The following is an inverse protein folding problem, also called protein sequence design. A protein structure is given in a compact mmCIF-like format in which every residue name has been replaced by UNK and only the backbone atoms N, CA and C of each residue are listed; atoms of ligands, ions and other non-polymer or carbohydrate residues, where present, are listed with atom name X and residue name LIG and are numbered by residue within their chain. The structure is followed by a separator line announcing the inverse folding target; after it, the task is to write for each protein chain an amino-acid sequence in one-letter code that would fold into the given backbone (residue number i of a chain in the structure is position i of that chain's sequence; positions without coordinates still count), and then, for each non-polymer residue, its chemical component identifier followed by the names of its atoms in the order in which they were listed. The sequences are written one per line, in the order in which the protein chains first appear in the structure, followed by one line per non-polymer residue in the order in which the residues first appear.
data_IF_194047233411
#
_entry.id   IF_194047233411
#
_cell.length_a   1.000
_cell.length_b   1.000
_cell.length_c   1.000
_cell.angle_alpha   90.00
_cell.angle_beta   90.00
_cell.angle_gamma   90.00
#
_symmetry.space_group_name_H-M   'P 1'
#
loop_
_entity.id
_entity.type
_entity.pdbx_description
1 polymer ?
#
# COMPACT_ATOMS: atom_id res chain seq x y z
N UNK A 1 6.41 -5.57 50.27
CA UNK A 1 7.85 -5.81 49.01
C UNK A 1 7.23 -5.77 47.35
N UNK A 2 6.07 -6.34 47.16
CA UNK A 2 5.39 -6.54 45.88
C UNK A 2 5.83 -4.54 45.06
N UNK A 3 4.75 -3.80 45.71
CA UNK A 3 4.88 -2.60 45.07
C UNK A 3 5.43 -1.62 45.17
N UNK A 4 7.01 -1.90 45.85
CA UNK A 4 8.06 -1.33 45.23
C UNK A 4 9.18 -2.03 44.21
N UNK A 5 8.53 -2.92 44.13
CA UNK A 5 9.54 -3.97 42.63
C UNK A 5 8.25 -3.33 41.33
N UNK A 6 7.43 -3.28 41.74
CA UNK A 6 6.61 -2.76 40.16
C UNK A 6 6.92 -0.94 40.32
N UNK A 7 6.73 -0.72 41.38
CA UNK A 7 7.02 0.71 40.70
C UNK A 7 8.62 1.06 40.08
N UNK A 8 9.39 0.64 40.34
CA UNK A 8 10.85 0.11 39.64
C UNK A 8 10.85 -0.63 38.49
N UNK A 9 10.20 -1.48 37.96
CA UNK A 9 9.85 -2.04 36.88
C UNK A 9 8.81 -0.90 36.19
N UNK A 10 8.43 -0.19 36.40
CA UNK A 10 7.59 1.09 35.50
C UNK A 10 8.60 1.78 35.52
N UNK A 11 9.42 2.42 36.66
CA UNK A 11 9.99 3.80 36.19
C UNK A 11 11.47 2.77 35.21
N UNK A 12 11.82 2.14 35.20
CA UNK A 12 12.81 0.87 34.14
C UNK A 12 12.15 0.69 32.35
N UNK A 13 10.94 0.70 32.30
CA UNK A 13 10.00 0.59 30.90
C UNK A 13 10.03 2.18 30.73
N UNK A 14 9.54 3.07 31.42
CA UNK A 14 8.98 4.37 31.12
C UNK A 14 10.58 5.20 30.47
N UNK A 15 11.78 4.93 31.27
CA UNK A 15 13.20 5.28 31.13
C UNK A 15 13.62 4.74 29.78
N UNK A 16 13.56 3.89 29.47
CA UNK A 16 13.61 3.00 28.29
C UNK A 16 12.78 3.42 27.08
N UNK A 17 11.38 3.80 27.47
CA UNK A 17 10.57 4.05 27.02
C UNK A 17 11.22 5.88 26.21
N UNK A 18 10.87 6.69 26.73
CA UNK A 18 11.82 7.91 26.51
C UNK A 18 13.14 7.76 25.79
N UNK A 19 13.69 6.69 25.96
CA UNK A 19 15.43 6.81 25.21
C UNK A 19 14.92 6.31 23.90
N UNK A 20 14.07 4.84 23.58
CA UNK A 20 13.76 4.81 22.43
C UNK A 20 13.04 6.06 21.47
N UNK A 21 12.29 6.74 22.15
CA UNK A 21 11.10 7.81 21.41
C UNK A 21 12.76 8.81 20.88
N UNK A 22 13.66 9.25 22.16
CA UNK A 22 14.59 10.20 21.48
C UNK A 22 15.62 9.57 20.51
N UNK A 23 15.43 8.35 20.20
CA UNK A 23 16.01 7.43 19.08
C UNK A 23 15.48 7.21 17.97
N UNK A 24 14.17 8.17 17.77
CA UNK A 24 13.42 8.19 16.78
C UNK A 24 12.26 6.86 16.64
N UNK A 25 11.94 6.13 17.43
CA UNK A 25 11.68 4.76 17.69
C UNK A 25 9.82 4.69 17.87
N UNK A 26 9.45 5.77 17.47
CA UNK A 26 7.85 6.04 17.46
C UNK A 26 7.23 4.35 16.93
N UNK A 27 7.84 3.78 16.25
CA UNK A 27 6.97 2.69 15.75
C UNK A 27 6.48 1.42 16.68
N UNK A 28 7.33 1.71 18.12
CA UNK A 28 7.34 0.34 19.19
C UNK A 28 5.83 0.64 19.92
N UNK A 29 5.30 2.36 19.92
CA UNK A 29 4.08 2.23 20.32
C UNK A 29 3.29 2.56 19.25
N UNK A 30 3.57 3.16 17.91
CA UNK A 30 2.50 3.22 16.97
C UNK A 30 2.07 1.89 16.72
N UNK A 31 2.50 0.83 16.76
CA UNK A 31 2.25 -0.35 16.26
C UNK A 31 1.15 -1.27 17.50
N UNK A 32 1.53 -1.13 18.20
CA UNK A 32 0.65 -1.48 19.29
C UNK A 32 -1.07 -0.72 19.54
N UNK A 33 -0.39 0.40 19.45
CA UNK A 33 -1.70 1.65 19.40
C UNK A 33 -2.56 1.36 18.18
N UNK A 34 -2.00 1.22 17.30
CA UNK A 34 -2.71 0.82 16.15
C UNK A 34 -3.73 -0.29 15.60
N UNK A 35 -2.26 -1.61 16.42
CA UNK A 35 -3.47 -2.76 16.36
C UNK A 35 -4.10 -2.76 17.56
N UNK A 36 -4.61 -1.61 18.31
CA UNK A 36 -5.55 -1.82 19.80
C UNK A 36 -7.15 -0.80 18.61
N UNK A 37 -6.22 0.15 18.16
CA UNK A 37 -7.54 1.11 17.86
C UNK A 37 -7.18 1.25 16.50
N UNK A 38 -6.64 0.63 15.73
CA UNK A 38 -6.13 1.55 14.36
C UNK A 38 -7.69 0.78 13.53
N UNK A 39 -8.11 -0.14 14.12
CA UNK A 39 -9.45 -1.05 13.27
C UNK A 39 -10.97 0.01 13.57
N UNK A 40 -10.67 0.92 14.41
CA UNK A 40 -11.78 1.51 14.23
C UNK A 40 -11.74 3.00 13.54
N UNK A 41 -10.33 3.55 12.71
CA UNK A 41 -10.33 4.30 11.70
C UNK A 41 -10.67 3.74 10.40
N UNK A 42 -10.50 2.83 10.25
CA UNK A 42 -10.42 1.78 9.10
C UNK A 42 -12.08 1.59 9.16
N UNK A 43 -12.52 1.11 10.26
CA UNK A 43 -13.90 0.77 9.99
C UNK A 43 -14.57 2.33 9.14
N UNK A 44 -14.15 3.60 9.88
CA UNK A 44 -14.89 4.57 9.66
C UNK A 44 -14.46 4.89 8.22
N UNK A 45 -13.68 4.53 7.60
CA UNK A 45 -13.77 5.19 6.24
C UNK A 45 -14.38 3.78 5.60
N UNK A 46 -14.38 2.48 5.70
CA UNK A 46 -14.64 1.48 4.69
C UNK A 46 -15.94 1.35 4.75
N UNK A 47 -16.57 1.56 6.16
CA UNK A 47 -17.87 1.39 6.17
C UNK A 47 -18.68 2.22 5.21
N UNK A 48 -18.76 3.64 4.90
CA UNK A 48 -19.16 3.98 3.81
C UNK A 48 -19.57 3.43 2.57
N UNK A 49 -18.40 3.10 2.53
CA UNK A 49 -17.62 2.00 1.13
C UNK A 49 -18.65 1.34 0.54
N UNK A 50 -18.90 0.44 1.68
CA UNK A 50 -19.44 -1.06 1.39
C UNK A 50 -21.19 -0.50 0.95
N UNK A 51 -21.07 -1.12 0.08
CA UNK A 51 -22.69 -1.27 -0.38
C UNK A 51 -23.24 -2.59 -0.31
N UNK A 52 -24.10 -2.62 0.31
CA UNK A 52 -25.02 -3.24 0.66
C UNK A 52 -25.94 -3.73 -0.13
N UNK A 53 -25.88 -5.35 -1.01
CA UNK A 53 -26.40 -6.43 -1.70
C UNK A 53 -27.24 -6.42 -0.70
N UNK A 54 -28.92 -6.17 -0.43
CA UNK A 54 -30.00 -6.80 0.12
C UNK A 54 -30.66 -8.13 -0.46
N UNK A 55 -30.12 -8.53 -1.62
CA UNK A 55 -29.92 -9.91 -2.38
C UNK A 55 -28.96 -10.85 -1.70
N UNK A 56 -27.90 -10.38 -1.79
CA UNK A 56 -26.53 -11.26 -0.90
C UNK A 56 -26.68 -11.55 0.17
N UNK A 57 -27.95 -10.43 1.24
CA UNK A 57 -28.01 -10.83 2.61
C UNK A 57 -28.69 -11.37 2.95
N UNK A 58 -29.82 -11.16 1.51
CA UNK A 58 -30.83 -12.44 1.35
C UNK A 58 -30.69 -14.14 1.18
N UNK A 59 -30.13 -14.29 0.71
CA UNK A 59 -29.40 -15.19 0.23
C UNK A 59 -28.26 -15.92 1.21
N UNK A 60 -28.01 -15.38 1.48
CA UNK A 60 -26.69 -15.72 3.09
C UNK A 60 -27.58 -15.98 3.91
N UNK A 61 -28.64 -15.08 4.55
CA UNK A 61 -29.33 -15.98 5.41
C UNK A 61 -30.45 -16.95 5.53
N UNK A 62 -30.85 -16.89 3.96
CA UNK A 62 -31.57 -18.35 3.26
C UNK A 62 -30.70 -19.74 3.56
N UNK A 63 -29.35 -19.32 3.11
CA UNK A 63 -28.23 -20.31 3.19
C UNK A 63 -28.19 -21.04 4.78
N UNK A 64 -28.19 -20.39 5.71
CA UNK A 64 -27.57 -20.41 6.84
C UNK A 64 -28.63 -20.40 7.74
N UNK A 65 -30.29 -20.19 7.52
CA UNK A 65 -31.34 -20.96 8.19
C UNK A 65 -31.36 -22.04 7.45
N UNK A 66 -31.10 -22.95 6.75
CA UNK A 66 -31.63 -24.17 5.75
C UNK A 66 -30.15 -25.09 7.12
N UNK A 67 -28.92 -24.51 6.62
CA UNK A 67 -28.01 -25.16 7.26
C UNK A 67 -28.62 -25.21 9.30
N UNK A 68 -28.75 -24.08 9.50
CA UNK A 68 -29.37 -24.06 10.80
C UNK A 68 -30.58 -25.51 11.29
N UNK A 69 -31.55 -25.15 10.65
CA UNK A 69 -32.73 -26.23 10.40
C UNK A 69 -32.09 -27.44 10.46
N UNK A 70 -31.66 -27.60 8.96
CA UNK A 70 -31.08 -28.77 9.04
C UNK A 70 -29.95 -29.66 10.00
N UNK A 71 -28.93 -29.15 10.79
CA UNK A 71 -27.96 -28.80 11.67
C UNK A 71 -28.98 -29.70 13.20
N UNK A 72 -30.10 -28.45 13.29
CA UNK A 72 -30.43 -29.08 14.69
C UNK A 72 -31.77 -30.35 14.42
N UNK A 73 -32.14 -30.42 13.03
CA UNK A 73 -33.23 -31.69 13.06
C UNK A 73 -31.67 -33.10 12.88
N UNK A 74 -31.00 -32.65 12.06
CA UNK A 74 -29.46 -33.80 12.44
C UNK A 74 -29.05 -34.07 13.76
N UNK A 75 -28.69 -33.12 14.23
CA UNK A 75 -28.16 -33.47 15.77
C UNK A 75 -29.23 -33.95 16.63
N UNK A 76 -30.45 -33.81 16.52
CA UNK A 76 -31.62 -33.76 17.29
C UNK A 76 -31.97 -35.16 17.15
N UNK A 77 -31.49 -36.09 16.26
CA UNK A 77 -31.69 -37.49 15.73
C UNK A 77 -30.80 -38.28 16.12
N UNK A 78 -29.40 -37.89 15.71
CA UNK A 78 -28.42 -38.55 16.36
C UNK A 78 -28.54 -38.07 17.91
N UNK A 79 -28.71 -37.12 19.00
CA UNK A 79 -28.96 -37.14 20.43
C UNK A 79 -30.14 -38.30 20.81
N UNK A 80 -30.68 -38.37 20.27
CA UNK A 80 -31.52 -39.41 20.64
C UNK A 80 -31.50 -40.98 19.82
N UNK A 81 -30.67 -40.90 19.17
CA UNK A 81 -29.88 -42.58 18.86
C UNK A 81 -28.87 -42.94 19.83
N UNK A 82 -27.77 -41.86 20.29
CA UNK A 82 -26.89 -41.74 21.47
C UNK A 82 -27.47 -42.25 22.54
N UNK A 83 -28.84 -41.69 23.15
CA UNK A 83 -29.19 -41.93 24.24
C UNK A 83 -30.35 -43.03 24.48
N UNK A 84 -31.03 -43.89 23.37
CA UNK A 84 -31.84 -44.77 23.41
C UNK A 84 -31.61 -46.02 24.82
N UNK A 85 -30.56 -45.93 25.48
CA UNK A 85 -30.32 -46.87 26.52
C UNK A 85 -30.24 -46.15 27.60
N UNK A 86 -30.44 -44.63 27.70
CA UNK A 86 -30.19 -43.84 29.12
C UNK A 86 -31.64 -43.66 29.67
N UNK A 87 -32.04 -44.17 30.63
CA UNK A 87 -33.43 -43.55 31.47
C UNK A 87 -33.16 -42.18 31.55
N UNK A 88 -34.24 -41.48 30.74
CA UNK A 88 -34.64 -39.88 30.67
C UNK A 88 -34.74 -38.86 29.33
N UNK A 89 -35.72 -38.36 30.13
CA UNK A 89 -36.38 -37.52 28.63
C UNK A 89 -35.47 -36.06 28.45
N UNK A 90 -34.34 -36.38 27.92
CA UNK A 90 -33.52 -35.26 27.68
C UNK A 90 -33.77 -34.49 26.21
N UNK A 91 -34.38 -34.15 25.69
CA UNK A 91 -34.40 -32.93 24.35
C UNK A 91 -33.17 -32.35 24.27
N UNK A 92 -32.79 -32.52 23.20
CA UNK A 92 -31.48 -31.62 22.45
C UNK A 92 -32.65 -30.57 22.29
N UNK A 93 -31.79 -29.14 23.23
CA UNK A 93 -31.87 -28.17 23.40
C UNK A 93 -31.64 -27.27 22.14
N UNK A 94 -32.51 -26.36 21.47
CA UNK A 94 -32.50 -25.75 20.37
C UNK A 94 -31.08 -24.79 20.63
N UNK A 95 -30.83 -24.16 21.68
CA UNK A 95 -29.86 -23.10 21.76
C UNK A 95 -28.24 -23.58 21.74
N UNK A 96 -27.98 -25.18 21.96
CA UNK A 96 -26.60 -25.83 21.57
C UNK A 96 -26.64 -25.84 19.97
N UNK A 97 -27.80 -26.36 19.12
CA UNK A 97 -27.74 -25.73 17.21
C UNK A 97 -27.36 -24.61 17.19
N UNK A 98 -27.92 -23.56 17.91
CA UNK A 98 -27.88 -22.04 17.41
C UNK A 98 -25.88 -21.80 17.81
N UNK A 99 -25.62 -22.18 18.98
CA UNK A 99 -24.34 -22.09 19.42
C UNK A 99 -23.37 -22.54 18.50
N UNK A 100 -23.94 -23.22 17.86
CA UNK A 100 -23.15 -24.20 17.09
C UNK A 100 -22.99 -23.84 15.28
N UNK A 101 -24.24 -23.06 15.04
CA UNK A 101 -24.05 -22.15 13.58
C UNK A 101 -23.57 -21.23 13.93
N UNK A 102 -23.98 -20.27 15.14
CA UNK A 102 -22.64 -18.90 15.82
C UNK A 102 -21.30 -19.47 15.21
N UNK A 103 -20.76 -20.33 16.39
CA UNK A 103 -19.36 -20.99 15.94
C UNK A 103 -19.01 -21.03 14.47
N UNK A 104 -20.00 -21.99 13.61
CA UNK A 104 -19.57 -22.19 12.52
C UNK A 104 -19.35 -20.54 11.83
N UNK A 105 -20.37 -19.60 11.69
CA UNK A 105 -20.24 -18.66 11.06
C UNK A 105 -19.29 -17.98 11.08
N UNK A 106 -18.65 -17.62 12.98
CA UNK A 106 -17.74 -17.00 13.08
C UNK A 106 -16.31 -17.47 12.62
N UNK A 107 -16.40 -19.01 12.15
CA UNK A 107 -15.02 -19.46 12.58
C UNK A 107 -15.40 -19.33 10.79
N UNK A 108 -16.31 -19.20 9.72
CA UNK A 108 -16.16 -19.00 8.47
C UNK A 108 -15.74 -17.52 7.95
N UNK A 109 -15.88 -16.45 8.95
CA UNK A 109 -15.72 -14.98 8.60
C UNK A 109 -14.40 -15.06 9.07
N UNK A 110 -13.75 -15.75 10.18
CA UNK A 110 -12.59 -15.48 10.88
C UNK A 110 -11.49 -15.91 9.21
N UNK A 111 -11.74 -17.23 8.73
CA UNK A 111 -11.10 -17.68 7.34
C UNK A 111 -11.17 -16.83 6.14
N UNK A 112 -11.87 -16.22 6.15
CA UNK A 112 -12.33 -15.33 5.38
C UNK A 112 -11.73 -13.79 5.17
N UNK A 113 -11.27 -13.51 6.74
CA UNK A 113 -10.56 -12.56 6.79
C UNK A 113 -9.27 -13.03 7.09
N UNK A 114 -8.88 -13.99 7.45
CA UNK A 114 -7.01 -13.94 6.86
C UNK A 114 -7.21 -14.74 5.84
N UNK A 115 -7.48 -14.72 4.72
CA UNK A 115 -7.46 -15.03 3.36
C UNK A 115 -7.39 -13.82 2.64
N UNK A 116 -7.87 -12.58 3.01
CA UNK A 116 -7.70 -11.35 2.59
C UNK A 116 -6.51 -10.52 3.61
N UNK A 117 -6.17 -10.87 4.71
CA UNK A 117 -5.16 -10.79 5.15
C UNK A 117 -3.96 -11.15 4.28
N UNK A 118 -3.84 -12.66 4.64
CA UNK A 118 -2.87 -13.70 3.23
C UNK A 118 -2.34 -13.16 2.03
N UNK A 119 -3.49 -12.60 1.28
CA UNK A 119 -3.48 -12.00 0.09
C UNK A 119 -3.03 -10.59 0.21
N UNK A 120 -3.44 -9.53 1.14
CA UNK A 120 -2.80 -8.27 1.21
C UNK A 120 -0.67 -8.31 1.19
N UNK A 121 -0.41 -9.40 2.57
CA UNK A 121 0.23 -9.69 2.65
C UNK A 121 1.40 -10.31 1.60
N UNK A 122 0.80 -11.39 0.71
CA UNK A 122 1.43 -12.05 -0.06
C UNK A 122 1.67 -10.27 -1.19
N UNK A 123 0.86 -9.97 -1.33
CA UNK A 123 0.86 -8.88 -2.62
C UNK A 123 2.15 -7.43 -1.17
N UNK A 124 2.15 -7.39 -0.28
CA UNK A 124 3.20 -6.66 -0.29
C UNK A 124 4.67 -7.52 0.21
N UNK A 125 4.78 -8.62 -0.09
CA UNK A 125 6.31 -9.60 -0.01
C UNK A 125 6.48 -9.73 -1.61
N UNK A 126 5.23 -9.80 -2.29
CA UNK A 126 6.17 -9.82 -3.85
C UNK A 126 6.52 -8.37 -4.34
N UNK A 127 5.72 -7.26 -3.67
CA UNK A 127 6.03 -6.05 -3.83
C UNK A 127 7.64 -5.83 -3.69
N UNK A 128 8.25 -4.81 -4.72
CA UNK A 128 9.82 -4.40 -4.79
C UNK A 128 9.73 -3.52 -4.32
N UNK A 129 8.49 -3.06 -3.49
CA UNK A 129 8.48 -1.59 -2.78
C UNK A 129 8.94 -1.37 -1.78
N UNK A 130 9.94 -0.80 -0.90
CA UNK A 130 10.09 -0.60 0.63
C UNK A 130 8.99 -0.34 1.34
N UNK A 131 8.76 -1.51 2.53
CA UNK A 131 7.51 -1.50 2.96
C UNK A 131 7.76 -0.76 4.05
N UNK A 132 9.22 0.38 4.84
CA UNK A 132 8.94 1.32 5.33
C UNK A 132 9.53 2.51 5.18
N UNK A 133 8.65 3.13 4.54
CA UNK A 133 9.74 4.63 4.03
C UNK A 133 10.29 5.55 5.45
N UNK A 134 11.59 5.82 5.49
CA UNK A 134 12.33 5.92 5.94
C UNK A 134 11.11 7.70 7.17
N UNK A 135 10.94 7.61 8.25
CA UNK A 135 10.32 8.98 8.84
C UNK A 135 11.58 10.09 8.62
N UNK A 136 12.69 10.19 8.63
CA UNK A 136 13.29 10.87 9.17
C UNK A 136 13.37 11.61 7.54
N UNK A 137 13.14 13.23 7.73
CA UNK A 137 13.15 13.89 5.86
C UNK A 137 14.53 13.32 5.78
N UNK A 138 14.36 12.24 4.83
CA UNK A 138 15.84 11.77 4.24
C UNK A 138 14.94 12.85 2.67
N UNK A 139 15.80 13.94 2.97
CA UNK A 139 16.32 14.91 1.93
C UNK A 139 15.81 14.48 0.27
N UNK A 140 14.76 14.69 -0.38
CA UNK A 140 13.80 14.78 -1.28
C UNK A 140 14.67 14.22 -3.01
N UNK A 141 16.02 14.83 -2.50
CA UNK A 141 17.23 14.71 -3.56
C UNK A 141 17.19 13.79 -4.21
N UNK A 142 17.07 12.14 -3.79
CA UNK A 142 17.15 10.96 -3.74
C UNK A 142 16.16 11.25 -5.35
N UNK A 143 14.85 11.75 -5.26
CA UNK A 143 14.01 11.85 -6.15
C UNK A 143 14.28 12.35 -7.37
N UNK A 144 14.71 13.74 -7.32
CA UNK A 144 15.39 14.78 -8.56
C UNK A 144 16.14 13.88 -9.22
N UNK A 145 17.35 13.98 -8.08
CA UNK A 145 19.02 13.40 -8.89
C UNK A 145 18.66 11.83 -9.62
N UNK A 146 17.81 10.78 -8.93
CA UNK A 146 17.66 9.68 -9.39
C UNK A 146 16.93 9.71 -10.77
N UNK A 147 16.43 10.25 -10.57
CA UNK A 147 15.37 11.11 -11.92
C UNK A 147 16.19 11.12 -13.03
N UNK A 148 16.98 12.47 -12.49
CA UNK A 148 18.42 12.95 -13.62
C UNK A 148 19.01 11.95 -13.84
N UNK A 149 19.17 11.18 -13.32
CA UNK A 149 20.50 9.98 -13.47
C UNK A 149 19.71 9.17 -14.78
N UNK A 150 18.66 8.97 -14.33
CA UNK A 150 17.95 7.44 -14.96
C UNK A 150 17.38 8.43 -16.68
N UNK A 151 17.44 9.79 -16.17
CA UNK A 151 17.08 10.61 -17.65
C UNK A 151 18.00 10.44 -18.47
N UNK A 152 19.38 10.84 -18.16
CA UNK A 152 20.60 10.37 -18.69
C UNK A 152 21.27 9.06 -19.32
N UNK A 153 20.92 7.96 -18.40
CA UNK A 153 20.81 6.80 -18.84
C UNK A 153 20.18 6.63 -20.25
N UNK A 154 18.68 6.72 -19.99
CA UNK A 154 17.61 6.64 -20.71
C UNK A 154 18.14 7.25 -22.17
N UNK A 155 18.45 8.19 -22.11
CA UNK A 155 18.88 9.44 -23.48
C UNK A 155 20.14 8.98 -24.15
N UNK A 156 20.96 8.28 -23.23
CA UNK A 156 22.39 7.64 -23.57
C UNK A 156 21.78 6.27 -24.53
N UNK A 157 20.70 5.49 -24.00
CA UNK A 157 20.14 4.29 -24.86
C UNK A 157 19.55 4.70 -26.20
N UNK A 158 18.41 5.63 -26.19
CA UNK A 158 17.93 6.38 -27.17
C UNK A 158 19.33 6.81 -28.59
N UNK A 159 20.47 7.25 -27.95
CA UNK A 159 21.22 8.21 -28.53
C UNK A 159 22.13 6.72 -29.43
N UNK A 160 21.84 5.77 -28.71
CA UNK A 160 22.63 4.56 -29.29
C UNK A 160 21.99 3.88 -29.99
N UNK A 161 20.75 4.09 -30.34
CA UNK A 161 19.69 4.12 -31.10
C UNK A 161 18.64 2.79 -30.67
N UNK A 162 18.44 2.79 -29.33
CA UNK A 162 17.19 1.49 -28.92
C UNK A 162 16.00 2.07 -29.27
N UNK A 163 14.99 1.82 -29.50
CA UNK A 163 13.83 1.76 -30.54
C UNK A 163 12.77 2.49 -29.02
N UNK A 164 11.94 3.20 -28.33
CA UNK A 164 11.84 4.08 -27.47
C UNK A 164 10.27 3.10 -27.04
N UNK A 165 10.03 2.29 -27.63
CA UNK A 165 9.06 1.10 -27.55
C UNK A 165 9.66 -0.08 -26.29
N UNK A 166 10.84 0.30 -26.32
CA UNK A 166 11.95 -1.13 -25.83
C UNK A 166 13.00 -0.32 -24.45
N UNK A 167 13.17 1.09 -24.68
CA UNK A 167 13.75 1.72 -23.72
C UNK A 167 13.24 1.17 -22.25
N UNK A 168 12.32 0.79 -21.67
CA UNK A 168 11.67 0.79 -20.82
C UNK A 168 12.28 -0.44 -19.89
N UNK A 169 11.93 -1.47 -20.95
CA UNK A 169 12.97 -3.13 -20.68
C UNK A 169 14.24 -2.72 -20.52
N UNK A 170 14.69 -2.11 -21.63
CA UNK A 170 16.38 -2.52 -21.37
C UNK A 170 16.56 -1.34 -20.58
N UNK A 171 16.16 -0.52 -19.50
CA UNK A 171 16.71 -0.30 -18.33
C UNK A 171 16.20 -0.98 -17.37
N UNK A 172 15.47 -1.90 -17.04
CA UNK A 172 14.80 -2.88 -16.75
C UNK A 172 15.72 -4.00 -16.24
N UNK A 173 16.22 -4.50 -17.48
CA UNK A 173 17.45 -5.36 -17.94
C UNK A 173 18.86 -5.10 -17.11
N UNK A 174 19.17 -3.77 -16.86
CA UNK A 174 20.44 -3.42 -16.56
C UNK A 174 20.78 -3.44 -15.24
N UNK A 175 20.87 -4.28 -14.42
CA UNK A 175 21.07 -4.11 -13.36
C UNK A 175 21.65 -2.67 -12.33
N UNK A 176 21.84 -1.51 -12.54
CA UNK A 176 22.73 -0.14 -12.54
C UNK A 176 21.65 0.69 -12.37
N UNK A 177 20.47 0.45 -13.25
CA UNK A 177 19.40 0.42 -13.52
C UNK A 177 17.96 0.62 -12.82
N UNK A 178 18.27 -0.97 -13.01
CA UNK A 178 17.15 -1.62 -12.71
C UNK A 178 16.05 -0.73 -11.18
N UNK A 179 16.92 -0.69 -10.15
CA UNK A 179 16.25 -0.39 -9.22
C UNK A 179 15.40 1.32 -9.41
N UNK A 180 15.86 2.22 -10.35
CA UNK A 180 15.30 3.66 -10.37
C UNK A 180 14.19 2.77 -11.53
N UNK A 181 14.46 2.40 -12.50
CA UNK A 181 13.65 1.91 -13.51
C UNK A 181 11.88 1.21 -13.22
N UNK A 182 11.89 0.67 -11.92
CA UNK A 182 11.17 -0.20 -11.33
C UNK A 182 10.80 1.78 -10.74
N UNK A 183 11.37 2.11 -9.90
CA UNK A 183 10.78 3.48 -8.80
C UNK A 183 9.84 4.44 -9.55
N UNK A 184 10.63 4.64 -11.38
CA UNK A 184 10.34 5.47 -11.61
C UNK A 184 9.35 5.77 -13.19
N UNK A 185 8.65 6.17 -13.93
CA UNK A 185 8.24 6.22 -15.17
C UNK A 185 9.32 6.93 -16.32
N UNK A 186 9.72 6.38 -17.36
CA UNK A 186 10.27 7.18 -18.33
C UNK A 186 9.14 6.71 -19.46
N UNK A 187 8.69 8.32 -19.59
CA UNK A 187 7.86 8.62 -21.15
C UNK A 187 8.84 9.49 -21.33
N UNK A 188 8.89 8.77 -23.36
CA UNK A 188 9.21 9.54 -24.23
C UNK A 188 8.04 10.12 -25.56
N UNK A 189 8.37 11.54 -25.61
CA UNK A 189 7.10 12.43 -26.74
C UNK A 189 8.67 12.71 -27.66
N UNK A 190 7.84 12.99 -29.04
CA UNK A 190 8.28 13.55 -30.33
C UNK A 190 7.67 14.90 -30.60
N UNK A 191 8.53 15.83 -30.01
CA UNK A 191 8.24 17.18 -30.57
C UNK A 191 7.63 17.36 -32.27
N UNK A 192 6.89 18.65 -31.77
CA UNK A 192 7.22 19.14 -33.60
C UNK A 192 8.19 18.87 -33.97
N UNK A 193 8.97 19.51 -34.09
CA UNK A 193 10.08 19.38 -34.87
C UNK A 193 11.27 17.89 -34.69
N UNK A 194 10.60 17.13 -34.59
CA UNK A 194 10.92 15.66 -34.88
C UNK A 194 11.92 15.21 -33.36
N UNK A 195 12.27 16.45 -32.75
CA UNK A 195 13.22 16.50 -31.17
C UNK A 195 12.16 15.15 -30.30
N UNK A 196 13.22 14.12 -30.17
CA UNK A 196 13.34 12.90 -29.02
C UNK A 196 13.23 13.87 -27.49
N UNK A 197 12.08 13.87 -26.75
CA UNK A 197 11.80 14.24 -25.58
C UNK A 197 11.79 13.12 -24.18
N UNK A 198 12.77 13.13 -22.97
CA UNK A 198 12.39 12.09 -22.30
C UNK A 198 11.54 12.68 -21.21
N UNK A 199 10.78 12.50 -20.58
CA UNK A 199 10.41 12.46 -19.14
C UNK A 199 10.39 11.47 -18.29
N UNK A 200 11.18 11.64 -17.10
CA UNK A 200 11.45 10.61 -15.90
C UNK A 200 10.48 11.02 -14.37
N UNK A 201 9.87 10.69 -13.70
CA UNK A 201 8.95 10.87 -12.87
C UNK A 201 8.69 9.73 -12.01
N UNK A 202 9.07 9.73 -10.47
CA UNK A 202 8.47 8.90 -9.47
C UNK A 202 6.71 8.48 -10.47
N UNK A 203 6.68 7.15 -9.80
CA UNK A 203 5.50 6.26 -10.29
C UNK A 203 4.53 6.61 -8.90
N UNK A 204 5.02 6.57 -8.22
CA UNK A 204 4.09 6.97 -6.95
C UNK A 204 3.09 8.56 -6.80
N UNK A 205 2.32 8.69 -7.21
CA UNK A 205 1.09 9.82 -7.16
C UNK A 205 1.88 10.82 -5.87
N UNK A 206 2.15 11.05 -4.92
CA UNK A 206 2.67 11.30 -3.47
C UNK A 206 4.03 11.96 -3.85
N UNK A 207 5.02 11.16 -4.24
CA UNK A 207 6.04 11.14 -4.30
C UNK A 207 6.38 12.05 -5.86
N UNK A 208 5.49 12.02 -6.61
CA UNK A 208 5.77 12.98 -8.07
C UNK A 208 5.37 14.33 -7.40
N UNK A 209 3.99 14.26 -6.59
CA UNK A 209 3.67 15.72 -6.25
C UNK A 209 4.85 16.89 -5.36
N UNK A 210 5.51 15.55 -4.33
CA UNK A 210 6.66 16.10 -3.27
C UNK A 210 7.84 16.23 -4.20
N UNK A 211 8.49 15.47 -5.63
CA UNK A 211 9.66 15.41 -5.63
C UNK A 211 9.54 15.89 -7.10
N UNK A 212 8.49 16.05 -7.79
CA UNK A 212 8.68 16.49 -9.21
C UNK A 212 9.24 15.22 -10.09
N UNK A 213 10.10 15.59 -10.81
CA UNK A 213 10.98 14.80 -11.61
C UNK A 213 11.68 15.52 -12.48
N UNK A 214 12.19 14.97 -13.77
CA UNK A 214 13.80 15.25 -14.93
C UNK A 214 12.97 14.94 -15.91
N UNK A 215 13.35 15.83 -16.74
CA UNK A 215 13.71 15.55 -18.16
C UNK A 215 15.08 16.27 -19.34
N UNK A 216 14.83 15.40 -19.75
CA UNK A 216 15.99 15.45 -20.82
C UNK A 216 15.76 15.34 -22.25
N UNK A 217 16.81 15.65 -23.21
CA UNK A 217 16.22 15.48 -24.87
C UNK A 217 17.71 16.42 -25.42
N UNK A 218 17.31 16.16 -27.22
CA UNK A 218 18.10 17.39 -27.56
C UNK A 218 19.00 18.27 -27.05
N UNK A 219 20.15 18.89 -27.29
CA UNK A 219 20.64 19.99 -27.01
C UNK A 219 20.63 20.28 -24.93
N UNK A 220 20.20 19.36 -24.61
CA UNK A 220 20.99 19.27 -22.92
C UNK A 220 21.99 18.49 -23.05
N UNK A 221 23.06 18.78 -22.20
CA UNK A 221 23.59 18.44 -21.69
C UNK A 221 23.69 17.40 -20.57
N UNK A 222 22.93 17.92 -19.46
CA UNK A 222 22.13 17.04 -18.37
C UNK A 222 20.81 17.06 -18.34
N UNK A 223 20.23 16.11 -17.51
CA UNK A 223 18.80 15.93 -17.09
C UNK A 223 18.84 17.16 -16.04
N UNK A 224 17.32 18.11 -16.72
CA UNK A 224 17.01 19.03 -16.07
C UNK A 224 15.92 19.38 -15.06
N UNK A 225 15.56 19.32 -13.68
CA UNK A 225 14.85 19.31 -12.87
C UNK A 225 13.35 19.55 -13.12
N UNK A 226 12.15 18.65 -12.87
CA UNK A 226 10.80 19.79 -13.28
C UNK A 226 10.39 19.49 -11.75
N UNK A 227 9.39 20.79 -11.45
CA UNK A 227 8.68 20.10 -10.13
C UNK A 227 7.31 19.92 -10.68
N UNK A 228 6.26 19.51 -9.59
CA UNK A 228 5.31 18.89 -9.34
C UNK A 228 4.12 19.09 -10.92
N UNK A 229 3.92 20.68 -10.56
CA UNK A 229 2.96 21.25 -11.12
C UNK A 229 3.71 21.45 -13.04
N UNK A 230 4.77 21.40 -13.16
CA UNK A 230 5.59 20.88 -14.65
C UNK A 230 5.08 19.70 -15.03
N UNK A 231 5.26 18.90 -14.28
CA UNK A 231 5.29 17.22 -14.63
C UNK A 231 3.70 17.30 -14.87
N UNK A 232 2.53 17.40 -14.39
CA UNK A 232 1.09 17.30 -14.28
C UNK A 232 0.87 18.14 -15.79
N UNK A 233 1.43 19.66 -15.31
CA UNK A 233 1.12 20.30 -17.21
C UNK A 233 1.61 19.64 -18.43
N UNK A 234 2.62 18.61 -18.39
CA UNK A 234 3.32 18.07 -19.10
C UNK A 234 2.80 16.68 -19.68
N UNK A 235 1.64 16.11 -18.72
CA UNK A 235 0.88 14.76 -18.60
C UNK A 235 -0.20 15.03 -19.30
N UNK A 236 -0.50 16.39 -18.72
CA UNK A 236 -2.71 16.72 -19.44
C UNK A 236 -2.45 16.97 -20.43
N UNK A 237 -1.19 17.58 -21.11
CA UNK A 237 -1.20 17.84 -22.74
C UNK A 237 -0.36 17.21 -23.39
N UNK A 238 -0.86 16.27 -24.27
CA UNK A 238 -0.01 15.53 -25.41
C UNK A 238 0.37 16.40 -26.50
N UNK A 239 1.64 16.79 -26.45
CA UNK A 239 1.72 17.20 -27.82
C UNK A 239 3.03 18.33 -27.43
N UNK A 240 2.40 19.16 -26.15
CA UNK A 240 3.23 20.65 -25.78
C UNK A 240 4.78 20.13 -25.33
N UNK A 241 5.37 20.93 -26.39
CA UNK A 241 6.73 20.46 -25.72
C UNK A 241 6.94 21.16 -24.00
N UNK A 242 8.32 20.50 -23.62
CA UNK A 242 8.52 21.17 -22.18
C UNK A 242 8.85 22.50 -22.14
N UNK A 243 8.64 23.53 -21.50
CA UNK A 243 8.92 24.93 -21.16
C UNK A 243 9.59 24.85 -21.40
N UNK A 244 10.47 26.06 -22.14
CA UNK A 244 11.74 26.46 -21.92
C UNK A 244 12.18 26.79 -20.94
N UNK A 245 13.91 26.38 -20.76
CA UNK A 245 14.61 27.00 -19.49
C UNK A 245 13.89 28.31 -19.19
N UNK A 246 13.98 28.77 -17.80
CA UNK A 246 13.76 30.10 -17.33
C UNK A 246 14.95 30.74 -17.81
N UNK A 247 14.80 31.97 -18.64
CA UNK A 247 15.93 32.57 -18.62
C UNK A 247 16.78 32.66 -17.33
N UNK A 248 18.34 32.79 -17.87
CA UNK A 248 19.52 32.48 -16.74
C UNK A 248 18.91 33.93 -15.84
N UNK A 249 18.51 35.02 -15.89
CA UNK A 249 18.29 35.88 -15.63
C UNK A 249 16.83 36.01 -14.56
N UNK A 250 16.19 35.10 -15.00
CA UNK A 250 15.10 34.55 -14.45
C UNK A 250 15.05 33.73 -12.82
N UNK A 251 16.65 32.84 -13.00
CA UNK A 251 16.60 32.42 -11.77
C UNK A 251 17.75 33.33 -10.93
N UNK A 252 17.62 34.40 -11.53
CA UNK A 252 18.63 35.58 -10.22
C UNK A 252 18.02 36.09 -9.67
N UNK A 253 16.32 36.19 -10.09
CA UNK A 253 16.21 37.56 -9.97
C UNK A 253 14.57 36.28 -8.49
N UNK A 254 14.97 35.63 -8.12
CA UNK A 254 13.81 34.90 -7.50
C UNK A 254 14.39 33.82 -6.15
N UNK A 255 15.67 34.07 -6.18
CA UNK A 255 16.13 34.10 -4.41
C UNK A 255 15.84 35.36 -4.06
N UNK A 256 15.11 34.66 -2.57
CA UNK A 256 14.81 36.02 -1.43
C UNK A 256 15.99 36.30 -0.36
#
# INVERSE_FOLDING_TARGET
MTRFRLLSWIGVLFVGQCFLLALGQTWVFLAPFLLVFGWISFLQRVLPEVTFSGRAIAEALGVTGVLAVGAHVFLRRLWRQRRADSPGPSEWPARWSVMLVAAMVLLFTATMASVGVAHHVGWMMSGRVPLTRSSWPQWNIDGSRSAGLLCETALTHVKAGTPTERLSLKLLEDPETRARAEALHVVSRVSEDQERYLLVFPRDPRSREEAGGAYCGPGLERARPLDAAAVQAWLAEPGRSPPPPPSPESVQRGLP
#
